data_IF_564920378181
#
_entry.id   IF_564920378181
#
_cell.length_a   1.000
_cell.length_b   1.000
_cell.length_c   1.000
_cell.angle_alpha   90.00
_cell.angle_beta   90.00
_cell.angle_gamma   90.00
#
_symmetry.space_group_name_H-M   'P 1'
#
loop_
_entity.id
_entity.type
_entity.pdbx_description
1 polymer ?
#
# COMPACT_ATOMS: atom_id res chain seq x y z
N UNK A 1 -8.57 22.66 12.71
CA UNK A 1 -8.44 21.81 12.16
C UNK A 1 -9.18 20.82 11.21
N UNK A 2 -8.94 20.95 10.36
CA UNK A 2 -9.29 19.66 9.52
C UNK A 2 -9.60 18.38 9.75
N UNK A 3 -10.27 17.87 10.49
CA UNK A 3 -10.38 16.42 10.30
C UNK A 3 -10.50 15.45 9.40
N UNK A 4 -9.39 14.89 9.47
CA UNK A 4 -8.76 14.47 8.01
C UNK A 4 -9.36 12.77 8.50
N UNK A 5 -9.97 12.25 9.73
CA UNK A 5 -10.27 10.99 9.87
C UNK A 5 -11.79 10.94 10.18
N UNK A 6 -12.93 10.17 9.94
CA UNK A 6 -14.14 10.38 10.44
C UNK A 6 -14.38 9.46 11.23
N UNK A 7 -13.39 8.77 11.88
CA UNK A 7 -13.30 8.11 13.23
C UNK A 7 -12.12 8.43 13.67
N UNK A 8 -12.16 8.64 14.94
CA UNK A 8 -11.08 8.81 15.94
C UNK A 8 -10.84 7.70 16.53
N UNK A 9 -9.93 7.13 15.63
CA UNK A 9 -9.18 5.73 16.80
C UNK A 9 -7.83 6.90 17.46
N UNK A 10 -7.62 6.26 18.86
CA UNK A 10 -6.55 6.77 19.50
C UNK A 10 -6.06 5.79 20.58
N UNK A 11 -4.93 5.77 20.56
CA UNK A 11 -4.70 4.41 21.41
C UNK A 11 -4.58 5.48 22.78
N UNK A 12 -4.93 4.62 24.37
CA UNK A 12 -4.48 5.06 25.32
C UNK A 12 -3.34 5.54 25.64
N UNK A 13 -3.43 6.87 26.10
CA UNK A 13 -2.37 7.31 26.94
C UNK A 13 -1.09 6.34 27.49
N UNK A 14 -1.84 5.63 28.40
CA UNK A 14 -0.73 4.64 29.37
C UNK A 14 0.07 4.02 28.92
N UNK A 15 -0.91 3.05 28.10
CA UNK A 15 -0.55 1.39 27.14
C UNK A 15 0.16 2.66 25.97
N UNK A 16 0.30 3.70 25.34
CA UNK A 16 1.05 4.13 24.38
C UNK A 16 2.31 4.06 25.03
N UNK A 17 2.65 4.71 25.76
CA UNK A 17 3.66 5.33 26.63
C UNK A 17 4.44 3.92 27.30
N UNK A 18 3.65 3.10 27.88
CA UNK A 18 4.26 1.74 28.43
C UNK A 18 4.87 1.02 27.12
N UNK A 19 4.34 0.88 26.15
CA UNK A 19 4.54 0.26 24.60
C UNK A 19 5.92 0.81 24.46
N UNK A 20 6.04 2.00 24.23
CA UNK A 20 6.83 2.59 23.71
C UNK A 20 8.58 2.80 24.88
N UNK A 21 8.07 2.41 26.04
CA UNK A 21 9.62 2.74 26.54
C UNK A 21 9.66 1.49 26.71
N UNK A 22 8.89 0.30 27.07
CA UNK A 22 9.22 -1.16 26.42
C UNK A 22 10.19 -1.80 25.45
N UNK A 23 9.68 -0.81 24.20
CA UNK A 23 10.30 -1.25 22.92
C UNK A 23 11.76 -0.25 22.68
N UNK A 24 12.21 0.99 23.64
CA UNK A 24 12.91 1.66 23.63
C UNK A 24 13.96 1.04 24.46
N UNK A 25 13.23 0.25 25.43
CA UNK A 25 14.40 -0.56 26.57
C UNK A 25 14.56 -1.72 25.97
N UNK A 26 14.01 -2.58 24.99
CA UNK A 26 14.37 -3.73 24.48
C UNK A 26 15.28 -3.16 22.95
N UNK A 27 15.19 -2.02 22.68
CA UNK A 27 16.54 -1.75 21.89
C UNK A 27 17.61 -1.23 22.37
N UNK A 28 17.30 -0.51 23.14
CA UNK A 28 18.60 -0.80 23.97
C UNK A 28 19.38 -1.55 24.62
N UNK A 29 18.72 -2.70 25.14
CA UNK A 29 19.60 -4.01 25.49
C UNK A 29 20.79 -4.42 24.59
N UNK A 30 21.70 -4.65 25.20
CA UNK A 30 23.09 -5.22 24.45
C UNK A 30 22.34 -7.07 23.68
N UNK A 31 21.60 -7.11 23.48
CA UNK A 31 21.09 -9.22 23.18
C UNK A 31 20.65 -8.83 21.84
N UNK A 32 21.10 -10.45 21.06
CA UNK A 32 20.56 -10.38 19.62
C UNK A 32 19.12 -10.64 19.59
N UNK A 33 18.49 -11.36 20.38
CA UNK A 33 16.98 -12.07 20.17
C UNK A 33 16.68 -12.27 22.14
N UNK A 34 15.17 -11.87 21.88
CA UNK A 34 14.37 -12.15 23.19
C UNK A 34 14.13 -13.70 23.40
N UNK A 35 14.13 -14.22 24.24
CA UNK A 35 13.62 -15.84 24.70
C UNK A 35 12.02 -15.59 23.89
N UNK A 36 11.76 -16.47 23.22
CA UNK A 36 10.40 -16.67 22.80
C UNK A 36 9.02 -16.18 24.05
N UNK A 37 8.95 -17.41 24.79
CA UNK A 37 8.55 -16.72 26.18
C UNK A 37 8.28 -15.19 26.61
N UNK A 38 9.40 -14.52 26.61
CA UNK A 38 9.33 -13.36 27.05
C UNK A 38 8.84 -12.74 25.73
N UNK A 39 8.95 -12.92 24.76
CA UNK A 39 8.45 -11.76 23.48
C UNK A 39 6.54 -12.47 23.76
N UNK A 40 6.32 -13.80 23.55
CA UNK A 40 5.15 -13.93 23.86
C UNK A 40 3.97 -13.01 25.52
N UNK A 41 4.72 -12.73 26.56
CA UNK A 41 4.63 -12.44 27.94
C UNK A 41 4.55 -10.44 27.24
N UNK A 42 5.66 -10.15 26.61
CA UNK A 42 5.64 -8.82 26.23
C UNK A 42 4.70 -8.36 25.20
N UNK A 43 4.46 -8.54 23.67
CA UNK A 43 3.66 -8.51 22.91
C UNK A 43 2.63 -9.35 22.57
N UNK A 44 2.27 -10.23 22.91
CA UNK A 44 1.38 -11.10 22.88
C UNK A 44 0.99 -11.99 21.68
N UNK A 45 2.14 -11.93 20.84
CA UNK A 45 1.87 -12.52 19.42
C UNK A 45 3.63 -13.38 19.16
N UNK A 46 4.19 -14.09 18.62
CA UNK A 46 4.75 -14.71 17.81
C UNK A 46 5.03 -14.48 16.54
N UNK A 47 5.36 -13.75 16.13
CA UNK A 47 5.80 -13.14 14.87
C UNK A 47 6.70 -13.77 13.96
N UNK A 48 6.15 -13.98 12.43
CA UNK A 48 6.66 -14.48 11.52
C UNK A 48 7.54 -13.57 10.81
N UNK A 49 6.39 -12.16 10.58
CA UNK A 49 6.47 -11.01 9.97
C UNK A 49 6.33 -9.80 10.71
N UNK A 50 7.15 -7.69 10.02
CA UNK A 50 6.54 -7.52 10.60
C UNK A 50 6.24 -6.09 9.53
N UNK A 51 5.89 -5.13 9.85
CA UNK A 51 5.54 -4.07 8.66
C UNK A 51 5.77 -2.93 9.26
N UNK A 52 6.63 -2.42 8.65
CA UNK A 52 7.12 -0.80 9.07
C UNK A 52 6.40 0.04 8.28
N UNK A 53 6.26 1.18 9.19
CA UNK A 53 4.96 2.53 9.01
C UNK A 53 5.41 3.36 9.55
N UNK A 54 5.12 4.98 8.54
CA UNK A 54 4.90 5.73 8.86
C UNK A 54 3.61 7.07 9.47
N UNK A 55 4.04 7.67 9.73
CA UNK A 55 3.05 9.19 9.88
C UNK A 55 2.51 9.34 8.82
N UNK A 56 1.40 9.47 8.08
CA UNK A 56 1.15 10.17 6.58
C UNK A 56 1.04 11.58 7.39
N UNK A 57 0.41 11.94 7.95
CA UNK A 57 -0.18 13.44 8.50
C UNK A 57 0.56 13.66 9.86
N UNK A 58 1.19 14.90 10.50
CA UNK A 58 0.82 15.74 11.87
C UNK A 58 0.16 14.71 12.74
N UNK A 59 -1.17 14.49 12.45
CA UNK A 59 -1.84 14.02 13.41
C UNK A 59 -1.77 12.46 14.10
N UNK A 60 -1.27 11.78 12.70
CA UNK A 60 -1.02 10.66 13.04
C UNK A 60 -0.41 10.00 14.28
N UNK A 61 0.99 11.44 14.06
CA UNK A 61 1.98 11.25 15.62
C UNK A 61 1.37 11.03 16.46
N UNK A 62 -0.01 11.84 17.01
CA UNK A 62 -0.44 11.79 18.32
C UNK A 62 -1.59 10.83 18.51
N UNK A 63 -2.11 10.49 17.25
CA UNK A 63 -3.61 9.58 17.04
C UNK A 63 -2.63 7.96 17.87
N UNK A 64 -1.19 7.99 17.46
CA UNK A 64 -0.52 6.43 18.01
C UNK A 64 -0.06 6.65 18.66
N UNK A 65 0.58 7.51 19.20
CA UNK A 65 1.47 8.31 20.22
C UNK A 65 1.01 9.59 20.83
N UNK A 66 -0.51 9.53 21.70
CA UNK A 66 -1.14 10.37 22.45
C UNK A 66 -0.55 11.40 23.67
N UNK A 67 1.05 10.05 24.43
CA UNK A 67 1.57 10.75 24.98
C UNK A 67 2.31 11.96 24.80
N UNK A 68 2.54 11.52 23.52
CA UNK A 68 3.31 13.21 22.70
C UNK A 68 2.07 14.68 23.08
N UNK A 69 1.10 14.29 23.00
CA UNK A 69 0.03 15.38 23.06
C UNK A 69 0.44 16.70 23.92
N UNK A 70 1.48 16.56 24.99
CA UNK A 70 1.70 18.05 25.62
C UNK A 70 2.49 18.57 24.49
N UNK A 71 3.57 18.56 23.67
CA UNK A 71 4.49 18.61 23.66
C UNK A 71 4.24 19.52 22.06
N UNK A 72 3.07 19.55 21.39
CA UNK A 72 2.23 20.20 21.02
C UNK A 72 2.37 22.26 21.20
N UNK A 73 1.76 22.12 22.05
CA UNK A 73 1.85 23.62 23.26
C UNK A 73 3.31 24.03 23.58
N UNK A 74 4.18 23.36 23.30
CA UNK A 74 5.44 23.59 23.94
C UNK A 74 6.37 24.21 23.13
N UNK A 75 6.30 23.30 21.89
CA UNK A 75 7.09 23.27 20.21
C UNK A 75 6.69 23.96 19.24
N UNK A 76 7.42 24.74 18.67
CA UNK A 76 7.20 25.36 17.19
C UNK A 76 6.89 24.22 16.76
N UNK A 77 6.12 23.55 15.51
CA UNK A 77 5.19 22.51 14.75
C UNK A 77 7.02 21.99 14.15
N UNK A 78 7.03 22.78 13.33
CA UNK A 78 8.37 22.13 12.59
C UNK A 78 9.84 21.47 13.60
N UNK A 79 9.94 22.19 14.68
CA UNK A 79 10.97 21.85 15.17
C UNK A 79 10.73 20.67 16.38
N UNK A 80 9.65 20.87 16.67
CA UNK A 80 8.74 19.27 17.22
C UNK A 80 9.12 18.22 16.49
N UNK A 81 8.49 17.98 15.08
CA UNK A 81 8.76 16.98 14.60
C UNK A 81 10.02 16.59 13.91
N UNK A 82 10.85 17.85 13.27
CA UNK A 82 12.11 17.05 13.64
C UNK A 82 12.71 16.57 15.13
N UNK A 83 12.40 16.90 16.32
CA UNK A 83 12.99 16.16 17.52
C UNK A 83 12.09 14.74 17.64
N UNK A 84 10.79 14.67 17.09
CA UNK A 84 10.18 13.79 17.08
C UNK A 84 10.34 12.76 16.44
N UNK A 85 10.82 12.71 15.13
CA UNK A 85 11.40 11.76 14.06
C UNK A 85 12.73 11.46 14.34
N UNK A 86 13.45 11.76 15.75
CA UNK A 86 14.60 10.65 16.14
C UNK A 86 14.07 10.00 17.60
N UNK A 87 12.77 9.98 17.40
CA UNK A 87 12.45 9.11 18.69
C UNK A 87 12.79 7.51 18.01
N UNK A 88 13.21 6.89 18.86
CA UNK A 88 13.14 5.13 18.51
C UNK A 88 11.98 4.75 18.27
N UNK A 89 11.83 3.69 17.14
CA UNK A 89 10.65 2.99 16.79
C UNK A 89 9.99 2.43 17.84
N UNK A 90 8.63 2.02 17.34
CA UNK A 90 8.35 1.03 18.58
C UNK A 90 7.08 0.43 17.93
N UNK A 91 6.55 -0.78 18.32
CA UNK A 91 5.38 -1.52 17.98
C UNK A 91 4.30 -0.97 18.33
N UNK A 92 3.22 -0.11 17.40
CA UNK A 92 2.01 0.01 17.03
C UNK A 92 0.85 -1.06 17.52
N UNK A 93 1.06 -2.52 16.76
CA UNK A 93 0.21 -3.35 17.07
C UNK A 93 0.77 -4.45 16.47
N UNK A 94 0.01 -5.66 16.64
CA UNK A 94 0.21 -6.78 16.00
C UNK A 94 -1.15 -6.83 14.78
N UNK A 95 -0.22 -7.94 14.24
CA UNK A 95 -1.71 -8.51 13.06
C UNK A 95 -1.52 -9.85 13.40
N UNK A 96 -2.62 -10.69 14.15
CA UNK A 96 -3.17 -11.97 13.90
C UNK A 96 -3.81 -12.47 13.18
N UNK A 97 -3.43 -13.71 12.74
CA UNK A 97 -4.31 -14.69 11.80
C UNK A 97 -4.06 -16.32 12.02
N UNK A 98 -5.31 -16.78 11.55
CA UNK A 98 -5.68 -18.17 12.02
C UNK A 98 -4.91 -18.95 11.05
N UNK A 99 -3.83 -18.09 10.06
CA UNK A 99 -3.24 -19.11 9.18
C UNK A 99 -1.65 -19.58 9.62
N UNK A 100 -1.84 -18.81 11.38
CA UNK A 100 -0.68 -19.20 11.79
C UNK A 100 0.78 -18.21 11.55
N UNK A 101 0.54 -17.24 10.74
CA UNK A 101 1.69 -16.12 10.34
C UNK A 101 0.79 -14.97 11.17
N UNK A 102 1.26 -14.42 12.50
CA UNK A 102 1.35 -13.23 13.15
C UNK A 102 2.44 -12.78 12.61
N UNK A 103 1.82 -11.40 12.83
CA UNK A 103 3.23 -10.31 12.58
C UNK A 103 2.78 -9.44 13.38
N UNK A 104 3.96 -7.87 13.13
CA UNK A 104 3.64 -6.69 13.76
C UNK A 104 3.70 -5.55 13.07
N UNK A 105 3.45 -4.62 13.20
CA UNK A 105 3.30 -2.92 12.82
C UNK A 105 4.04 -2.14 13.22
N UNK A 106 5.00 -1.99 12.99
CA UNK A 106 6.40 -1.49 13.97
C UNK A 106 6.06 0.19 13.63
N UNK A 107 5.88 0.99 13.55
CA UNK A 107 6.41 2.73 13.53
C UNK A 107 7.56 3.21 14.02
N UNK A 108 7.73 3.98 13.02
CA UNK A 108 8.51 5.57 12.95
C UNK A 108 8.16 6.68 12.88
N UNK A 109 8.39 8.01 13.41
CA UNK A 109 7.81 9.13 13.76
C UNK A 109 8.56 9.87 13.50
N UNK A 110 8.86 9.83 11.20
CA UNK A 110 9.39 10.50 10.25
C UNK A 110 8.25 10.68 9.18
N UNK A 111 8.15 11.89 8.92
CA UNK A 111 6.85 12.71 8.14
C UNK A 111 7.44 12.29 6.68
N UNK A 112 6.80 12.18 5.57
CA UNK A 112 7.05 11.98 4.01
C UNK A 112 8.06 13.41 3.97
N UNK A 113 8.02 14.29 4.03
CA UNK A 113 8.43 15.40 3.83
C UNK A 113 10.12 15.80 4.47
N UNK A 114 10.40 14.90 5.78
CA UNK A 114 11.14 14.99 6.48
C UNK A 114 12.29 13.76 5.98
N UNK A 115 11.51 12.74 5.56
CA UNK A 115 12.14 11.65 5.10
C UNK A 115 12.85 12.17 3.71
N UNK A 116 12.40 12.90 3.23
CA UNK A 116 13.06 13.25 1.73
C UNK A 116 14.21 14.39 2.11
N UNK A 117 14.01 15.01 2.91
CA UNK A 117 14.91 16.17 3.23
C UNK A 117 16.45 15.62 4.27
N UNK A 118 15.77 14.92 4.93
CA UNK A 118 16.80 14.41 6.10
C UNK A 118 17.51 12.39 5.98
N UNK A 119 17.42 11.96 4.05
CA UNK A 119 17.38 10.53 3.97
C UNK A 119 18.21 9.57 4.43
N UNK A 120 19.26 9.92 4.53
CA UNK A 120 20.50 9.48 5.26
C UNK A 120 20.10 8.89 7.12
N UNK A 121 19.31 10.19 7.69
CA UNK A 121 18.96 10.44 8.92
C UNK A 121 17.85 8.89 8.86
N UNK A 122 17.08 8.80 7.63
CA UNK A 122 15.35 8.24 7.71
C UNK A 122 15.90 6.64 7.87
N UNK A 123 16.99 6.61 6.79
CA UNK A 123 17.69 5.26 6.52
C UNK A 123 18.04 4.54 8.40
N UNK A 124 18.84 5.69 8.65
CA UNK A 124 19.30 4.94 10.51
C UNK A 124 18.37 4.60 11.37
N UNK A 125 16.77 5.69 11.28
CA UNK A 125 16.40 5.00 12.00
C UNK A 125 15.12 3.58 11.32
N UNK A 126 14.98 3.28 10.25
CA UNK A 126 14.89 2.28 9.33
C UNK A 126 15.34 0.97 10.18
N UNK A 127 16.82 1.28 10.22
CA UNK A 127 18.11 -0.05 10.48
C UNK A 127 17.48 0.07 11.78
N UNK A 128 17.49 1.38 13.00
CA UNK A 128 17.05 0.51 14.18
C UNK A 128 15.68 0.00 14.07
N UNK A 129 14.93 0.33 13.28
CA UNK A 129 13.22 -0.51 12.97
C UNK A 129 13.70 -2.02 13.10
N UNK A 130 14.34 -2.20 11.82
CA UNK A 130 15.05 -3.56 11.87
C UNK A 130 15.76 -4.61 12.66
N UNK A 131 16.54 -3.83 13.73
CA UNK A 131 17.19 -3.98 14.80
C UNK A 131 16.43 -4.49 16.26
N UNK A 132 14.99 -3.29 16.11
CA UNK A 132 13.87 -3.69 17.16
C UNK A 132 13.31 -4.99 16.70
N UNK A 133 13.15 -5.37 15.25
CA UNK A 133 12.44 -6.32 14.65
C UNK A 133 13.08 -7.61 15.29
N UNK A 134 14.52 -7.77 14.68
CA UNK A 134 15.17 -8.92 15.10
C UNK A 134 14.96 -9.22 16.14
N UNK A 135 15.08 -8.50 16.77
CA UNK A 135 14.75 -8.79 18.76
C UNK A 135 13.51 -9.24 19.11
N UNK A 136 12.64 -9.15 18.68
CA UNK A 136 11.13 -9.44 18.92
C UNK A 136 10.33 -10.41 18.40
N UNK A 137 11.30 -10.55 17.18
CA UNK A 137 10.26 -11.95 15.73
C UNK A 137 11.20 -12.93 15.65
N UNK A 138 10.63 -14.15 14.90
CA UNK A 138 11.26 -15.42 14.93
C UNK A 138 12.61 -14.65 14.01
N UNK A 139 13.40 -16.19 13.57
CA UNK A 139 14.43 -15.95 12.67
C UNK A 139 13.88 -15.96 11.33
N UNK A 140 14.37 -15.17 10.79
CA UNK A 140 13.94 -15.30 9.16
C UNK A 140 12.52 -14.57 9.08
N UNK A 141 12.44 -14.10 9.56
CA UNK A 141 11.34 -13.17 9.67
C UNK A 141 10.85 -12.19 8.16
N UNK A 142 9.88 -12.31 7.88
CA UNK A 142 9.82 -11.17 7.02
C UNK A 142 9.74 -9.72 6.99
N UNK A 143 10.07 -8.66 6.56
CA UNK A 143 10.13 -6.99 7.03
C UNK A 143 9.40 -6.51 5.54
N UNK A 144 8.12 -6.33 5.70
CA UNK A 144 7.32 -5.06 4.28
C UNK A 144 7.77 -3.59 4.84
N UNK A 145 8.26 -2.91 3.70
CA UNK A 145 8.03 -1.15 3.79
C UNK A 145 6.89 -1.10 3.45
N UNK A 146 6.38 -0.55 4.31
CA UNK A 146 4.88 0.54 4.23
C UNK A 146 5.00 1.81 3.39
N UNK A 147 4.10 2.67 2.59
CA UNK A 147 3.98 4.13 2.40
C UNK A 147 5.36 4.76 1.18
N UNK A 148 5.76 5.36 2.33
CA UNK A 148 7.15 6.25 1.69
C UNK A 148 8.40 5.65 1.79
N UNK A 149 8.94 4.43 2.98
CA UNK A 149 10.00 4.09 3.09
C UNK A 149 10.62 3.23 1.50
N UNK A 150 10.03 2.41 0.85
CA UNK A 150 10.47 1.99 -0.39
C UNK A 150 10.82 3.05 -1.36
N UNK A 151 10.08 4.19 -1.08
CA UNK A 151 11.24 5.11 -1.85
C UNK A 151 12.78 5.94 -1.44
N UNK A 152 12.22 6.14 -0.56
CA UNK A 152 13.38 6.39 0.59
C UNK A 152 14.83 5.33 0.53
N UNK A 153 14.48 4.00 0.29
CA UNK A 153 15.63 2.77 0.72
C UNK A 153 15.77 2.62 -0.28
N UNK A 154 15.55 2.81 -1.48
CA UNK A 154 16.00 2.45 -3.09
C UNK A 154 15.24 0.91 -3.15
N UNK A 155 14.04 1.14 -2.89
CA UNK A 155 12.99 -0.27 -3.01
C UNK A 155 13.39 -1.27 -2.22
N UNK A 156 14.23 -1.10 -1.06
CA UNK A 156 14.23 -1.78 -0.06
C UNK A 156 16.30 -2.19 0.02
N UNK A 157 16.68 -1.59 -1.42
CA UNK A 157 17.96 -2.21 -1.15
C UNK A 157 19.08 -1.36 -0.41
N UNK A 158 18.40 -0.47 0.15
CA UNK A 158 19.32 0.41 1.42
C UNK A 158 19.47 -0.41 2.66
N UNK A 159 18.53 -1.25 2.43
CA UNK A 159 18.72 -2.05 4.05
C UNK A 159 18.96 -3.40 4.21
N UNK A 160 19.21 -3.93 2.75
CA UNK A 160 19.39 -5.02 2.54
C UNK A 160 20.57 -5.93 3.41
N UNK A 161 21.22 -5.25 3.43
CA UNK A 161 22.76 -5.71 4.17
C UNK A 161 22.73 -5.39 5.36
N UNK A 162 21.60 -4.62 6.08
CA UNK A 162 21.25 -4.81 7.32
C UNK A 162 20.35 -5.86 7.83
N UNK A 163 19.28 -6.00 7.09
CA UNK A 163 18.61 -7.20 6.81
C UNK A 163 19.00 -8.78 7.20
N UNK A 164 20.33 -8.73 6.23
CA UNK A 164 20.88 -10.10 5.88
C UNK A 164 21.69 -10.35 7.42
N UNK A 165 22.06 -9.19 8.01
CA UNK A 165 22.71 -9.17 9.32
C UNK A 165 22.38 -9.64 10.48
N UNK A 166 20.77 -8.94 10.37
CA UNK A 166 19.94 -9.13 11.42
C UNK A 166 19.15 -10.91 11.29
N UNK A 167 19.22 -11.32 9.94
CA UNK A 167 18.62 -12.80 10.15
C UNK A 167 17.20 -12.61 9.45
N UNK A 168 16.77 -11.70 9.09
CA UNK A 168 15.70 -10.63 8.45
C UNK A 168 15.43 -10.75 6.86
N UNK A 169 14.51 -11.15 6.55
CA UNK A 169 14.13 -10.82 4.78
C UNK A 169 13.47 -9.73 4.91
N UNK A 170 13.59 -9.16 3.57
CA UNK A 170 13.29 -7.96 3.47
C UNK A 170 12.29 -7.36 2.01
N UNK A 171 11.35 -7.10 2.04
CA UNK A 171 10.25 -6.46 0.94
C UNK A 171 10.13 -5.30 0.66
N UNK A 172 9.59 -4.64 -0.67
CA UNK A 172 9.37 -3.80 -0.37
C UNK A 172 7.46 -3.79 -0.68
N UNK A 173 7.02 -5.08 -0.88
CA UNK A 173 5.63 -4.81 -0.85
C UNK A 173 4.77 -4.37 -2.12
N UNK A 174 5.66 -4.37 -2.89
CA UNK A 174 5.12 -3.13 -4.57
C UNK A 174 4.23 -5.24 -5.13
N UNK A 175 4.83 -6.55 -5.24
CA UNK A 175 4.12 -7.57 -5.74
C UNK A 175 2.59 -7.66 -4.99
N UNK A 176 2.67 -7.67 -3.91
CA UNK A 176 1.57 -7.74 -3.14
C UNK A 176 0.28 -6.46 -3.30
N UNK A 177 1.04 -5.12 -3.49
CA UNK A 177 0.31 -4.32 -4.20
C UNK A 177 0.00 -4.36 -5.56
N UNK A 178 1.11 -5.23 -6.38
CA UNK A 178 0.13 -5.59 -7.86
C UNK A 178 -0.85 -6.59 -8.00
N UNK A 179 -0.47 -7.43 -6.79
CA UNK A 179 -2.02 -8.61 -6.73
C UNK A 179 -2.74 -8.08 -5.95
N UNK A 180 -3.35 -7.26 -5.30
CA UNK A 180 -4.28 -6.58 -4.86
C UNK A 180 -5.03 -5.78 -5.96
N UNK A 181 -4.28 -5.04 -6.72
CA UNK A 181 -4.68 -3.82 -7.78
C UNK A 181 -5.20 -5.16 -8.97
N UNK A 182 -4.52 -6.15 -9.24
CA UNK A 182 -5.23 -7.31 -10.22
C UNK A 182 -6.41 -7.87 -9.40
N UNK A 183 -6.22 -8.52 -8.38
CA UNK A 183 -7.63 -9.04 -7.57
C UNK A 183 -9.03 -7.69 -8.07
N UNK A 184 -8.66 -6.41 -7.36
CA UNK A 184 -9.59 -5.83 -7.43
C UNK A 184 -10.68 -5.72 -8.84
N UNK A 185 -9.49 -5.66 -10.02
CA UNK A 185 -9.89 -5.04 -11.52
C UNK A 185 -10.85 -6.55 -11.58
N UNK A 186 -10.48 -7.94 -11.23
CA UNK A 186 -11.60 -8.99 -11.85
C UNK A 186 -12.38 -9.12 -10.73
N UNK A 187 -12.47 -8.56 -9.83
CA UNK A 187 -13.46 -8.34 -9.00
C UNK A 187 -14.62 -7.14 -9.36
N UNK A 188 -14.30 -6.09 -9.80
CA UNK A 188 -14.84 -5.44 -10.53
C UNK A 188 -15.45 -5.87 -12.17
N UNK A 189 -14.59 -6.42 -12.90
CA UNK A 189 -15.26 -7.28 -14.00
C UNK A 189 -16.18 -8.02 -13.68
N UNK A 190 -16.45 -9.43 -12.83
CA UNK A 190 -17.17 -9.72 -12.28
C UNK A 190 -18.15 -9.50 -11.78
N UNK A 191 -18.28 -8.55 -10.94
CA UNK A 191 -19.60 -7.72 -10.43
C UNK A 191 -20.57 -6.87 -11.40
N UNK A 192 -19.62 -6.61 -12.65
CA UNK A 192 -20.23 -5.78 -14.08
C UNK A 192 -20.41 -6.78 -14.86
N UNK A 193 -20.15 -8.50 -14.79
CA UNK A 193 -20.55 -9.80 -15.75
C UNK A 193 -19.75 -9.02 -17.01
N UNK A 194 -18.36 -8.75 -17.17
CA UNK A 194 -18.11 -8.09 -18.08
C UNK A 194 -16.18 -9.06 -18.21
N UNK A 195 -16.38 -9.49 -19.31
CA UNK A 195 -15.58 -10.23 -19.55
C UNK A 195 -13.38 -9.74 -19.49
N UNK A 196 -12.75 -9.80 -18.65
CA UNK A 196 -11.32 -9.55 -18.75
C UNK A 196 -11.01 -8.89 -20.27
N UNK A 197 -11.55 -9.75 -20.86
CA UNK A 197 -10.47 -9.83 -22.53
C UNK A 197 -11.36 -8.50 -23.09
N UNK A 198 -12.57 -8.01 -22.86
CA UNK A 198 -13.43 -7.03 -23.32
C UNK A 198 -12.77 -5.42 -22.34
N UNK A 199 -11.92 -5.57 -21.45
CA UNK A 199 -12.20 -4.38 -20.53
C UNK A 199 -11.00 -3.47 -21.27
N UNK A 200 -11.44 -2.41 -21.06
CA UNK A 200 -10.20 -0.94 -21.64
C UNK A 200 -10.08 -0.40 -20.38
N UNK A 201 -8.87 -0.45 -19.83
CA UNK A 201 -8.29 0.22 -18.59
C UNK A 201 -7.45 1.25 -18.84
N UNK A 202 -7.23 2.55 -18.24
CA UNK A 202 -6.14 3.19 -18.15
C UNK A 202 -5.46 3.06 -16.89
N UNK A 203 -3.98 3.49 -16.97
CA UNK A 203 -3.63 2.96 -16.14
C UNK A 203 -2.49 5.46 -16.43
N UNK A 204 -2.71 5.86 -14.96
CA UNK A 204 -2.91 6.91 -14.70
C UNK A 204 -1.33 6.97 -14.10
N UNK A 205 -0.32 7.41 -14.17
CA UNK A 205 1.03 7.36 -13.60
C UNK A 205 1.92 6.52 -14.22
N UNK A 206 2.25 6.36 -15.34
CA UNK A 206 3.71 4.50 -15.77
C UNK A 206 5.13 4.84 -14.97
N UNK A 207 4.69 5.34 -13.97
CA UNK A 207 6.20 4.99 -12.80
C UNK A 207 6.27 3.03 -12.85
N UNK A 208 7.00 3.01 -11.63
CA UNK A 208 7.04 1.42 -11.50
C UNK A 208 6.01 0.65 -11.04
N UNK A 209 5.12 1.42 -10.40
CA UNK A 209 4.04 0.13 -10.01
C UNK A 209 3.06 0.51 -11.33
N UNK A 210 2.67 1.39 -12.31
CA UNK A 210 2.05 1.59 -13.27
C UNK A 210 2.68 0.60 -14.44
N UNK A 211 4.06 0.63 -14.41
CA UNK A 211 4.49 -0.04 -15.37
C UNK A 211 4.34 -1.75 -14.81
N UNK A 212 4.51 -2.12 -13.55
CA UNK A 212 4.07 -3.45 -13.33
C UNK A 212 2.72 -4.08 -13.64
N UNK A 213 1.49 -3.07 -13.32
CA UNK A 213 -0.22 -3.69 -13.35
C UNK A 213 0.45 -3.29 -14.98
N UNK A 214 0.73 -2.87 -16.20
CA UNK A 214 0.70 -2.96 -17.67
C UNK A 214 0.96 -4.41 -17.46
N UNK A 215 2.18 -4.51 -17.10
CA UNK A 215 2.44 -6.28 -17.59
C UNK A 215 1.91 -7.16 -17.07
N UNK A 216 1.03 -6.93 -16.03
CA UNK A 216 0.32 -7.67 -15.28
C UNK A 216 -1.20 -7.74 -16.04
N UNK A 217 -1.45 -6.86 -16.49
CA UNK A 217 -2.68 -6.95 -17.33
C UNK A 217 -2.39 -7.21 -18.94
N UNK A 218 -1.37 -7.36 -19.61
CA UNK A 218 -0.66 -7.84 -20.47
C UNK A 218 -1.36 -9.09 -21.10
N UNK A 219 -2.03 -9.24 -22.54
CA UNK A 219 -2.64 -10.11 -22.67
C UNK A 219 -3.84 -10.92 -21.88
N UNK A 220 -4.52 -10.43 -20.64
CA UNK A 220 -5.48 -10.29 -20.01
C UNK A 220 -6.77 -9.51 -20.49
N UNK A 221 -6.34 -8.39 -21.16
CA UNK A 221 -7.33 -7.26 -21.05
C UNK A 221 -7.69 -7.10 -22.87
N UNK A 222 -8.15 -5.95 -23.37
CA UNK A 222 -8.90 -5.71 -24.61
C UNK A 222 -7.80 -4.62 -24.73
N UNK A 223 -7.89 -3.52 -23.99
CA UNK A 223 -7.26 -2.32 -24.16
C UNK A 223 -6.44 -1.71 -23.25
N UNK A 224 -5.25 -1.59 -23.08
CA UNK A 224 -4.51 -0.54 -21.95
C UNK A 224 -3.75 0.88 -22.66
N UNK A 225 -4.77 2.13 -22.06
CA UNK A 225 -4.49 3.41 -22.10
C UNK A 225 -2.90 3.68 -20.81
N UNK A 226 -2.32 3.92 -21.57
CA UNK A 226 -0.98 4.32 -20.70
C UNK A 226 -0.99 5.66 -20.69
N UNK A 227 -1.19 6.20 -19.46
CA UNK A 227 -0.83 7.87 -19.01
C UNK A 227 -0.22 8.62 -18.69
N UNK A 228 1.05 8.90 -19.06
CA UNK A 228 2.16 9.43 -17.86
C UNK A 228 2.40 11.18 -18.40
N UNK A 229 2.95 11.80 -17.44
CA UNK A 229 3.98 13.03 -18.26
C UNK A 229 4.87 13.05 -18.44
N UNK A 230 5.58 11.69 -18.15
CA UNK A 230 7.15 11.06 -19.12
C UNK A 230 6.88 10.32 -20.11
N UNK A 231 7.26 10.87 -21.45
CA UNK A 231 7.59 10.72 -22.74
C UNK A 231 8.72 9.62 -22.87
N UNK A 232 9.17 9.37 -22.20
CA UNK A 232 10.57 8.57 -22.18
C UNK A 232 9.80 6.95 -21.37
N UNK A 233 9.08 7.04 -19.98
CA UNK A 233 8.48 5.75 -19.18
C UNK A 233 7.43 5.55 -20.41
N UNK A 234 6.67 6.45 -20.97
CA UNK A 234 5.91 5.70 -22.04
C UNK A 234 6.04 5.18 -23.40
N UNK A 235 7.80 5.54 -23.99
CA UNK A 235 7.86 4.80 -25.24
C UNK A 235 8.86 3.46 -24.31
N UNK A 236 9.36 3.52 -23.22
CA UNK A 236 10.24 2.33 -22.80
C UNK A 236 8.77 1.20 -22.70
N UNK A 237 7.55 1.58 -21.62
CA UNK A 237 6.61 0.24 -21.91
C UNK A 237 5.97 -0.03 -22.90
N UNK A 238 5.71 0.73 -24.03
CA UNK A 238 5.31 0.51 -24.66
C UNK A 238 5.78 -0.25 -26.64
N UNK A 239 7.28 0.03 -25.83
CA UNK A 239 8.17 -1.01 -26.86
C UNK A 239 8.45 -2.02 -26.17
N UNK A 240 8.64 -1.96 -24.95
CA UNK A 240 8.59 -3.65 -24.47
C UNK A 240 7.42 -4.57 -24.62
N UNK A 241 5.70 -3.76 -23.91
CA UNK A 241 4.67 -4.41 -24.33
C UNK A 241 4.76 -5.15 -26.07
N UNK A 242 5.39 -4.35 -26.89
CA UNK A 242 4.91 -4.61 -28.56
C UNK A 242 6.30 -5.94 -28.45
N UNK A 243 7.26 -6.06 -28.36
CA UNK A 243 8.29 -6.92 -28.60
C UNK A 243 7.97 -8.31 -28.31
N UNK A 244 7.21 -8.50 -27.23
CA UNK A 244 6.40 -9.75 -26.45
C UNK A 244 5.81 -10.12 -27.01
N UNK A 245 5.49 -10.53 -28.77
CA UNK A 245 4.44 -11.18 -29.41
C UNK A 245 3.74 -10.78 -29.53
N UNK A 246 2.70 -11.49 -30.23
CA UNK A 246 0.79 -11.07 -30.59
C UNK A 246 0.64 -10.79 -29.55
N UNK A 247 0.30 -9.22 -29.83
CA UNK A 247 -0.12 -8.53 -28.38
C UNK A 247 -1.96 -8.87 -28.74
N UNK A 248 -2.69 -9.68 -27.93
CA UNK A 248 -3.76 -9.93 -27.56
C UNK A 248 -4.68 -8.33 -26.83
N UNK A 249 -3.96 -7.54 -26.60
CA UNK A 249 -4.24 -6.39 -25.74
C UNK A 249 -3.94 -5.29 -26.79
N UNK A 250 -4.58 -3.91 -26.99
CA UNK A 250 -4.14 -3.04 -27.85
C UNK A 250 -3.40 -2.12 -26.55
N UNK A 251 -2.44 -1.34 -27.28
CA UNK A 251 -1.80 -0.52 -26.19
C UNK A 251 -1.75 0.98 -27.01
N UNK A 252 -2.12 1.95 -25.83
CA UNK A 252 -2.63 3.29 -26.84
C UNK A 252 -1.52 3.87 -25.54
N UNK A 253 -0.97 5.04 -25.92
CA UNK A 253 -0.25 6.01 -24.78
C UNK A 253 -0.52 7.54 -24.80
N UNK A 254 -1.05 8.20 -24.06
CA UNK A 254 -0.79 9.60 -23.35
C UNK A 254 0.08 10.34 -22.85
N UNK A 255 0.86 11.17 -23.48
CA UNK A 255 1.73 11.91 -23.21
C UNK A 255 0.89 13.43 -22.32
N UNK A 256 0.28 13.03 -21.07
CA UNK A 256 -0.67 13.94 -20.71
C UNK A 256 -0.20 15.40 -20.36
N UNK A 257 -0.74 16.50 -20.48
CA UNK A 257 -0.31 17.67 -20.26
C UNK A 257 -1.26 18.44 -18.85
N UNK A 258 -1.08 18.78 -17.99
CA UNK A 258 -1.97 19.29 -17.04
C UNK A 258 -3.08 20.16 -17.42
N UNK A 259 -2.02 20.96 -18.56
CA UNK A 259 -2.69 22.34 -19.02
C UNK A 259 -4.08 22.10 -20.02
N UNK A 260 -4.25 21.12 -20.66
CA UNK A 260 -4.99 20.30 -21.64
C UNK A 260 -5.17 19.12 -21.19
N UNK A 261 -6.91 19.12 -20.76
CA UNK A 261 -7.30 17.87 -19.68
C UNK A 261 -8.47 16.93 -20.98
N UNK A 262 -8.30 17.35 -22.01
CA UNK A 262 -9.52 17.29 -23.00
C UNK A 262 -9.34 15.58 -23.71
N UNK A 263 -7.72 15.50 -24.04
CA UNK A 263 -7.47 14.48 -24.34
C UNK A 263 -7.52 12.96 -23.17
N UNK A 264 -6.88 13.19 -22.08
CA UNK A 264 -7.69 12.65 -20.66
C UNK A 264 -8.59 12.59 -20.84
N UNK A 265 -9.54 13.45 -20.75
CA UNK A 265 -11.32 13.05 -20.68
C UNK A 265 -11.95 12.18 -21.31
N UNK A 266 -11.32 12.50 -22.35
CA UNK A 266 -11.76 11.28 -23.77
C UNK A 266 -11.43 10.12 -23.84
N UNK A 267 -10.48 9.80 -23.55
CA UNK A 267 -9.56 8.61 -22.89
C UNK A 267 -10.29 7.84 -21.69
N UNK A 268 -10.40 8.87 -20.45
CA UNK A 268 -11.28 8.14 -19.46
C UNK A 268 -13.08 8.00 -19.79
N UNK A 269 -13.65 8.52 -21.12
CA UNK A 269 -14.86 8.47 -21.84
C UNK A 269 -15.07 6.89 -22.06
N UNK A 270 -14.00 6.47 -22.58
CA UNK A 270 -14.08 4.84 -23.09
C UNK A 270 -13.22 3.81 -22.12
N UNK A 271 -12.63 4.39 -21.35
CA UNK A 271 -12.25 3.15 -19.95
C UNK A 271 -13.59 2.45 -19.03
N UNK A 272 -13.45 1.29 -19.25
CA UNK A 272 -14.39 0.92 -17.87
C UNK A 272 -13.97 1.08 -16.76
N UNK A 273 -12.46 1.09 -16.53
CA UNK A 273 -11.72 1.39 -15.44
C UNK A 273 -10.72 2.16 -15.29
N UNK A 274 -9.99 3.07 -14.50
CA UNK A 274 -8.99 3.96 -14.26
C UNK A 274 -8.07 3.14 -13.01
N UNK A 275 -6.63 2.95 -13.20
CA UNK A 275 -5.85 2.17 -11.92
C UNK A 275 -4.88 3.83 -11.98
N UNK A 276 -4.61 4.28 -11.13
CA UNK A 276 -4.03 5.72 -10.54
C UNK A 276 -2.73 4.91 -9.46
N UNK A 277 -1.42 5.40 -10.71
CA UNK A 277 -0.21 4.51 -9.50
C UNK A 277 0.90 5.54 -9.86
N UNK A 278 0.28 7.00 -9.30
CA UNK A 278 1.23 8.35 -9.37
C UNK A 278 2.08 8.25 -8.09
N UNK A 279 3.40 8.98 -8.01
CA UNK A 279 3.59 9.56 -6.79
C UNK A 279 3.94 10.48 -6.59
N UNK A 280 2.44 11.18 -6.74
CA UNK A 280 2.26 12.49 -6.64
C UNK A 280 1.66 13.15 -5.90
N UNK A 281 2.36 14.14 -4.92
CA UNK A 281 2.18 14.35 -3.31
C UNK A 281 0.35 15.65 -3.17
N UNK A 282 0.02 15.42 -4.66
CA UNK A 282 -1.35 16.54 -4.45
C UNK A 282 -2.23 15.70 -5.36
N UNK A 283 -3.51 16.05 -5.62
CA UNK A 283 -4.03 15.68 -6.65
C UNK A 283 -4.06 15.88 -7.72
N UNK A 284 -4.07 14.86 -8.93
CA UNK A 284 -3.30 15.49 -10.20
C UNK A 284 -4.85 15.70 -10.89
N UNK A 285 -6.10 15.03 -10.54
CA UNK A 285 -7.51 15.21 -11.56
C UNK A 285 -8.33 16.14 -10.59
N UNK A 286 -9.24 16.54 -11.20
CA UNK A 286 -10.39 17.17 -10.34
C UNK A 286 -11.42 16.43 -10.74
N UNK A 287 -13.06 16.75 -10.30
CA UNK A 287 -13.69 15.60 -10.09
C UNK A 287 -14.65 15.69 -11.34
N UNK A 288 -14.40 16.94 -11.87
CA UNK A 288 -15.06 16.69 -13.11
C UNK A 288 -14.20 16.74 -14.49
N UNK A 289 -13.10 16.11 -14.17
CA UNK A 289 -11.73 15.04 -15.11
C UNK A 289 -12.20 14.21 -15.71
N UNK A 290 -12.99 13.31 -13.98
CA UNK A 290 -13.91 11.98 -14.89
C UNK A 290 -14.85 12.19 -15.18
N UNK A 291 -15.25 11.15 -16.16
CA UNK A 291 -16.80 11.22 -16.92
C UNK A 291 -17.67 10.63 -15.61
N UNK A 292 -19.23 10.71 -15.32
CA UNK A 292 -20.01 10.19 -14.57
C UNK A 292 -19.71 8.22 -14.66
N UNK A 293 -20.36 8.21 -13.77
CA UNK A 293 -19.96 6.35 -13.91
C UNK A 293 -18.39 5.81 -13.92
N UNK A 294 -17.96 6.75 -13.78
CA UNK A 294 -15.76 6.44 -13.76
C UNK A 294 -15.94 6.13 -12.82
N UNK A 295 -15.37 4.69 -12.99
CA UNK A 295 -14.37 3.33 -11.37
C UNK A 295 -13.22 3.57 -11.69
N UNK A 296 -12.55 4.50 -10.48
CA UNK A 296 -11.02 4.23 -10.18
C UNK A 296 -10.34 3.28 -9.20
N UNK A 297 -9.28 3.07 -9.80
CA UNK A 297 -8.33 2.83 -8.22
C UNK A 297 -7.09 3.38 -8.21
N UNK A 298 -7.44 4.12 -6.81
CA UNK A 298 -6.35 4.92 -6.60
C UNK A 298 -5.47 4.13 -5.63
N UNK A 299 -3.98 3.95 -5.56
CA UNK A 299 -2.58 3.38 -4.71
C UNK A 299 -2.14 4.59 -4.73
N UNK A 300 -2.21 5.50 -5.11
CA UNK A 300 -1.43 6.90 -4.77
C UNK A 300 -1.57 7.39 -3.15
N UNK A 301 -0.34 7.21 -2.61
CA UNK A 301 -0.53 7.87 -1.32
C UNK A 301 0.86 9.15 -0.49
N UNK A 302 -0.05 10.05 -0.33
CA UNK A 302 -0.94 10.82 -0.61
C UNK A 302 -2.27 10.48 -1.84
N UNK A 303 -3.50 10.44 -1.73
CA UNK A 303 -4.35 10.53 -2.62
C UNK A 303 -4.37 11.33 -4.12
N UNK A 304 -3.85 10.98 -4.97
CA UNK A 304 -3.96 11.72 -6.10
C UNK A 304 -5.43 11.92 -6.49
N UNK A 305 -6.81 10.94 -7.07
CA UNK A 305 -7.81 11.27 -7.35
C UNK A 305 -8.64 11.87 -6.17
N UNK A 306 -9.27 13.03 -6.48
CA UNK A 306 -10.42 13.26 -5.91
C UNK A 306 -11.22 12.61 -5.67
N UNK A 307 -11.89 12.25 -4.24
CA UNK A 307 -13.20 11.53 -4.27
C UNK A 307 -14.63 12.02 -4.62
N UNK A 308 -15.82 12.13 -4.94
CA UNK A 308 -16.86 12.25 -5.56
C UNK A 308 -17.53 12.60 -3.72
N UNK A 309 -17.90 13.46 -3.95
CA UNK A 309 -19.08 13.69 -2.69
C UNK A 309 -20.47 12.94 -3.37
N UNK A 310 -20.64 13.32 -3.85
CA UNK A 310 -22.10 12.76 -4.98
C UNK A 310 -22.07 11.44 -4.81
N UNK A 311 -20.84 10.53 -4.83
CA UNK A 311 -20.38 8.90 -5.39
C UNK A 311 -21.35 8.99 -6.67
N UNK A 312 -21.33 10.01 -7.54
CA UNK A 312 -21.77 9.52 -8.81
C UNK A 312 -20.18 9.02 -9.27
N UNK A 313 -19.18 9.37 -9.37
CA UNK A 313 -17.55 8.49 -9.69
C UNK A 313 -17.81 7.91 -8.40
N UNK A 314 -16.77 6.35 -8.90
CA UNK A 314 -16.50 5.49 -7.85
C UNK A 314 -14.76 5.55 -7.86
N UNK A 315 -13.80 6.50 -7.09
CA UNK A 315 -12.69 5.80 -6.53
C UNK A 315 -12.72 5.48 -5.56
N UNK A 316 -11.82 4.06 -5.99
CA UNK A 316 -11.72 3.27 -4.56
C UNK A 316 -10.17 3.03 -4.17
N UNK A 317 -10.21 2.84 -2.99
CA UNK A 317 -9.36 2.72 -2.21
C UNK A 317 -7.95 1.58 -3.32
N UNK A 318 -6.68 1.88 -3.58
CA UNK A 318 -6.11 0.92 -4.37
C UNK A 318 -5.19 0.34 -3.43
N UNK A 319 -4.84 -0.78 -3.58
CA UNK A 319 -3.77 -1.74 -2.71
C UNK A 319 -4.35 -2.54 -1.72
N UNK A 320 -5.79 -2.79 -1.51
CA UNK A 320 -6.39 -3.83 -0.46
C UNK A 320 -6.42 -5.32 -0.88
N UNK A 321 -6.09 -6.08 0.22
CA UNK A 321 -6.74 -7.33 -0.03
C UNK A 321 -7.06 -7.66 1.34
N UNK A 322 -8.16 -8.90 1.48
CA UNK A 322 -8.88 -9.56 2.55
C UNK A 322 -7.91 -10.79 2.92
N UNK A 323 -7.60 -10.49 4.08
CA UNK A 323 -6.53 -11.76 4.76
C UNK A 323 -8.16 -12.32 5.94
N UNK A 324 -8.41 -13.44 5.80
CA UNK A 324 -9.80 -14.35 6.26
C UNK A 324 -9.47 -14.05 7.78
N UNK A 325 -10.23 -13.41 8.88
CA UNK A 325 -10.35 -13.40 10.03
C UNK A 325 -9.23 -13.13 10.75
N UNK A 326 -8.63 -11.99 9.86
CA UNK A 326 -6.74 -11.29 10.88
C UNK A 326 -7.29 -10.12 11.38
N UNK A 327 -6.87 -10.33 12.57
CA UNK A 327 -7.55 -9.25 13.57
C UNK A 327 -6.03 -8.40 13.55
N UNK A 328 -6.44 -7.02 13.36
CA UNK A 328 -5.91 -5.98 13.03
C UNK A 328 -6.23 -4.60 14.30
N UNK A 329 -5.51 -4.64 15.18
CA UNK A 329 -5.79 -3.34 16.06
C UNK A 329 -5.37 -1.90 16.10
N UNK A 330 -5.21 -1.65 14.88
CA UNK A 330 -4.77 -0.56 14.55
C UNK A 330 -5.39 0.55 13.04
N UNK A 331 -6.01 1.83 13.93
CA UNK A 331 -7.22 2.60 12.62
C UNK A 331 -6.38 4.09 12.99
N UNK A 332 -5.36 4.14 11.12
CA UNK A 332 -5.02 4.98 10.59
C UNK A 332 -5.96 5.32 9.52
N UNK A 333 -7.41 5.77 9.86
CA UNK A 333 -8.58 5.74 8.48
C UNK A 333 -8.32 4.24 7.68
N UNK A 334 -8.00 2.94 8.08
CA UNK A 334 -7.84 1.86 7.41
C UNK A 334 -7.13 1.03 8.72
N UNK A 335 -8.10 -0.10 8.80
CA UNK A 335 -7.43 -1.30 9.67
C UNK A 335 -8.56 -1.52 10.94
N UNK A 336 -9.72 -1.23 10.60
CA UNK A 336 -10.98 -1.57 11.89
C UNK A 336 -11.54 -2.76 10.99
N UNK A 337 -11.50 -3.41 10.08
CA UNK A 337 -11.71 -4.26 9.19
C UNK A 337 -10.69 -5.26 9.12
N UNK A 338 -10.78 -6.36 8.42
CA UNK A 338 -9.79 -7.59 8.05
C UNK A 338 -9.33 -7.22 6.53
N UNK A 339 -9.27 -5.61 6.16
CA UNK A 339 -8.38 -5.44 4.87
C UNK A 339 -7.27 -5.06 5.01
N UNK A 340 -6.27 -5.48 4.05
CA UNK A 340 -4.80 -4.93 4.66
C UNK A 340 -4.47 -4.30 3.12
N UNK A 341 -3.42 -3.60 3.14
CA UNK A 341 -2.89 -2.74 2.49
C UNK A 341 -1.73 -3.92 1.61
N UNK A 342 -2.09 -4.61 0.39
CA UNK A 342 -1.04 -5.17 -0.24
C UNK A 342 0.25 -5.09 -0.51
N UNK A 343 1.08 -4.11 0.33
CA UNK A 343 2.19 -4.47 0.28
C UNK A 343 2.28 -5.34 1.91
N UNK A 344 1.16 -4.87 3.01
CA UNK A 344 1.35 -5.54 4.20
C UNK A 344 1.32 -7.28 4.06
N UNK A 345 0.49 -7.08 2.76
CA UNK A 345 -0.49 -8.69 2.23
C UNK A 345 1.02 -9.33 2.12
N UNK A 346 1.76 -8.79 1.09
CA UNK A 346 2.84 -9.31 0.48
C UNK A 346 4.36 -9.72 1.89
N UNK A 347 3.92 -8.86 3.17
CA UNK A 347 4.71 -9.54 4.12
C UNK A 347 4.16 -10.61 4.89
N UNK A 348 3.09 -10.25 5.05
CA UNK A 348 1.87 -11.42 5.20
C UNK A 348 2.31 -12.84 4.26
N UNK A 349 1.61 -12.82 3.29
CA UNK A 349 1.73 -13.94 2.36
C UNK A 349 3.71 -14.87 2.22
N UNK A 350 4.46 -14.44 2.28
CA UNK A 350 5.87 -14.68 2.29
C UNK A 350 6.03 -15.37 3.74
N UNK A 351 5.73 -14.84 4.66
CA UNK A 351 5.52 -15.26 5.81
C UNK A 351 4.78 -16.96 6.39
N UNK A 352 3.93 -16.43 5.57
CA UNK A 352 2.61 -18.20 5.70
C UNK A 352 3.63 -18.82 4.44
N UNK A 353 4.46 -18.60 3.48
CA UNK A 353 4.96 -19.51 2.90
C UNK A 353 6.36 -20.03 2.73
N UNK A 354 6.32 -19.32 4.22
CA UNK A 354 8.21 -19.68 4.68
C UNK A 354 8.78 -20.01 3.45
N UNK A 355 9.16 -19.12 2.63
CA UNK A 355 10.20 -18.80 1.88
C UNK A 355 10.12 -19.81 0.86
N UNK A 356 9.19 -20.71 0.75
CA UNK A 356 8.45 -21.56 -0.43
C UNK A 356 7.86 -20.71 -1.65
N UNK A 357 8.39 -21.05 -2.82
CA UNK A 357 7.43 -20.64 -4.02
C UNK A 357 7.15 -18.72 -3.87
N UNK A 358 7.69 -18.37 -3.27
CA UNK A 358 7.51 -16.63 -2.91
C UNK A 358 9.07 -16.53 -2.77
N UNK A 359 9.38 -14.93 -3.63
CA UNK A 359 10.72 -14.31 -3.01
C UNK A 359 9.90 -12.77 -2.67
N UNK A 360 10.83 -11.92 -1.76
CA UNK A 360 10.80 -10.98 -1.37
C UNK A 360 10.65 -9.79 -2.38
N UNK A 361 10.07 -9.15 -2.73
CA UNK A 361 10.32 -7.73 -3.63
C UNK A 361 11.04 -6.76 -3.26
N UNK A 362 12.54 -7.02 -4.02
CA UNK A 362 13.47 -5.67 -3.64
C UNK A 362 13.67 -5.56 -5.21
N UNK A 363 13.69 -3.99 -5.85
CA UNK A 363 13.19 -3.38 -7.04
C UNK A 363 12.12 -3.85 -7.54
N UNK A 364 12.17 -4.26 -8.47
CA UNK A 364 11.38 -4.01 -9.72
C UNK A 364 10.29 -5.33 -9.54
N UNK A 365 9.41 -5.56 -9.91
CA UNK A 365 8.14 -6.82 -9.41
C UNK A 365 8.66 -7.59 -10.79
N UNK A 366 8.92 -9.05 -10.63
CA UNK A 366 9.42 -10.14 -11.37
C UNK A 366 7.55 -11.01 -11.90
N UNK A 367 7.78 -11.22 -13.16
CA UNK A 367 6.37 -11.32 -13.43
C UNK A 367 5.87 -12.78 -12.81
N UNK A 368 6.73 -13.73 -12.73
CA UNK A 368 6.75 -15.04 -12.19
C UNK A 368 6.24 -15.26 -11.24
N UNK A 369 7.51 -14.36 -10.21
CA UNK A 369 6.61 -14.23 -8.46
C UNK A 369 5.48 -13.36 -8.33
N UNK A 370 5.28 -12.68 -9.23
CA UNK A 370 3.60 -12.09 -9.17
C UNK A 370 2.40 -12.87 -9.30
N UNK A 371 2.93 -13.95 -10.55
CA UNK A 371 2.19 -15.35 -10.65
C UNK A 371 2.13 -16.15 -9.52
N UNK A 372 2.99 -16.33 -8.86
CA UNK A 372 3.24 -17.17 -7.82
C UNK A 372 2.19 -16.67 -7.04
N UNK A 373 2.33 -15.44 -6.14
CA UNK A 373 2.19 -14.62 -5.11
C UNK A 373 0.54 -14.69 -5.33
N UNK A 374 -0.01 -14.49 -6.54
CA UNK A 374 -1.37 -14.43 -6.94
C UNK A 374 -2.37 -15.92 -6.67
N UNK A 375 -1.44 -16.90 -7.15
CA UNK A 375 -1.57 -18.38 -6.89
C UNK A 375 -1.90 -18.92 -5.43
N UNK A 376 -0.86 -18.33 -4.96
CA UNK A 376 -0.69 -18.57 -3.59
C UNK A 376 -1.65 -17.61 -2.51
N UNK A 377 -2.17 -16.34 -3.19
CA UNK A 377 -3.28 -15.61 -2.22
C UNK A 377 -4.72 -16.21 -2.59
N UNK A 378 -4.68 -17.36 -3.94
CA UNK A 378 -6.04 -17.54 -3.81
C UNK A 378 -6.11 -19.11 -3.18
N UNK A 379 -4.85 -19.68 -2.64
CA UNK A 379 -5.16 -21.18 -2.54
C UNK A 379 -5.02 -20.69 -0.75
N UNK A 380 -4.52 -19.67 -0.02
CA UNK A 380 -4.30 -19.35 1.23
C UNK A 380 -5.77 -18.18 1.97
N UNK A 381 -6.63 -18.13 0.91
CA UNK A 381 -7.26 -17.50 1.56
C UNK A 381 -7.23 -15.96 1.17
N UNK A 382 -6.29 -15.25 0.59
CA UNK A 382 -6.23 -13.60 0.64
C UNK A 382 -6.66 -13.35 -0.67
N UNK A 383 -8.03 -12.70 -0.32
CA UNK A 383 -8.94 -12.62 -1.33
C UNK A 383 -8.95 -10.76 -1.72
N UNK A 384 -9.85 -10.60 -2.79
CA UNK A 384 -9.75 -8.96 -3.05
C UNK A 384 -9.96 -8.67 -1.71
N UNK A 385 -9.26 -7.15 -1.86
CA UNK A 385 -9.93 -6.19 -0.37
C UNK A 385 -11.66 -5.64 -0.93
N UNK A 386 -12.16 -5.45 0.38
CA UNK A 386 -13.57 -4.96 0.31
C UNK A 386 -13.66 -3.81 -0.71
N UNK A 387 -14.51 -3.32 -1.64
CA UNK A 387 -14.23 -2.05 -2.36
C UNK A 387 -14.39 -0.53 -1.27
N UNK A 388 -13.49 -0.10 -1.08
CA UNK A 388 -14.21 1.27 -0.29
C UNK A 388 -13.47 2.30 -0.99
N UNK A 389 -14.17 3.44 -0.50
CA UNK A 389 -14.04 5.10 -1.21
C UNK A 389 -13.43 5.71 0.62
N UNK A 390 -12.59 5.97 0.75
CA UNK A 390 -11.97 6.22 2.11
C UNK A 390 -12.85 5.11 3.32
N UNK A 391 -13.60 5.28 4.39
CA UNK A 391 -13.85 4.82 5.14
C UNK A 391 -15.17 4.10 4.55
N UNK A 392 -15.39 4.19 3.59
CA UNK A 392 -17.15 3.90 3.40
C UNK A 392 -17.22 2.77 1.88
N UNK A 393 -17.87 1.56 2.55
CA UNK A 393 -17.95 0.53 1.85
C UNK A 393 -18.51 0.98 0.66
N UNK A 394 -18.09 0.05 -0.79
CA UNK A 394 -18.94 0.28 -1.92
C UNK A 394 -19.65 -0.87 -2.19
N UNK A 395 -20.84 -0.67 -2.64
CA UNK A 395 -21.50 -2.11 -2.96
C UNK A 395 -21.49 -3.14 -3.95
N UNK A 396 -21.94 -4.01 -4.62
CA UNK A 396 -22.02 -4.01 -5.69
C UNK A 396 -22.92 -3.62 -6.73
N UNK A 397 -24.22 -3.36 -6.56
CA UNK A 397 -24.80 -2.54 -6.70
C UNK A 397 -25.03 -1.15 -7.47
N UNK A 398 -23.66 -0.35 -7.01
CA UNK A 398 -22.72 0.78 -6.81
C UNK A 398 -22.17 0.69 -7.79
N UNK A 399 -21.29 -0.12 -8.21
CA UNK A 399 -20.39 -0.76 -9.44
C UNK A 399 -21.51 -1.19 -10.06
N UNK A 400 -22.12 -1.63 -10.86
CA UNK A 400 -23.31 -2.14 -11.44
C UNK A 400 -23.58 -0.96 -11.55
N UNK A 401 -24.33 0.04 -11.11
CA UNK A 401 -25.65 1.37 -11.51
C UNK A 401 -23.78 2.59 -12.40
N UNK A 402 -22.99 2.08 -11.90
CA UNK A 402 -21.78 3.17 -12.16
C UNK A 402 -21.21 2.21 -14.29
N UNK A 403 -21.12 1.04 -14.04
CA UNK A 403 -20.96 0.49 -15.51
C UNK A 403 -22.64 0.60 -15.89
N UNK A 404 -23.59 0.75 -15.95
CA UNK A 404 -24.78 0.59 -16.47
C UNK A 404 -24.87 2.31 -17.12
N UNK A 405 -24.77 3.46 -16.25
CA UNK A 405 -24.73 4.35 -16.41
C UNK A 405 -23.77 4.96 -17.63
N UNK A 406 -22.72 4.16 -18.06
CA UNK A 406 -21.79 4.25 -18.62
C UNK A 406 -22.03 3.68 -20.36
N UNK A 407 -23.39 2.57 -20.14
CA UNK A 407 -23.50 2.00 -20.94
C UNK A 407 -22.76 0.80 -21.46
N UNK A 408 -21.67 0.44 -20.37
CA UNK A 408 -20.87 -0.73 -20.43
C UNK A 408 -21.82 -1.91 -19.99
N UNK A 409 -22.68 -2.27 -19.30
CA UNK A 409 -23.48 -3.27 -18.85
C UNK A 409 -24.94 -2.49 -19.48
N UNK A 410 -26.17 -3.12 -19.87
CA UNK A 410 -27.47 -3.40 -19.53
C UNK A 410 -27.85 -3.74 -18.69
N UNK A 411 -29.59 -2.73 -18.07
CA UNK A 411 -30.17 -2.92 -16.92
C UNK A 411 -30.78 -4.24 -17.05
N UNK A 412 -30.37 -5.20 -16.04
CA UNK A 412 -31.10 -6.90 -15.87
C UNK A 412 -32.61 -5.82 -14.83
#
# INVERSE_FOLDING_TARGET
MTQIYRSRWNRNFFISLACYLRDAIVLALPIKRLPKILIRLLYGVDAKFAFLVHPRFYQDVYISSPFLNPLKFILRKKTAYKFLSRMPPFVLNSVRTKQGADGFVVAQITLPELMSEERKYTISVMEKSLKLVSKITREGAVVGLGGWLPMISRRGAALEKCAEKLGLKITNGHCGTLTSIYLTIEKLAQIGGINMKELSIAIIGVGKMGTNVARALKNKVGELFLIDINKNNLGKIKNELKLAGDLRTRVETLLNDPRDMVPLRNILKKCHIGVCTTSAYRKILRVNDMPDGFIAIDDARPEALPRDPKNERLVLEGGLLKIKDAIINYDYGFGLDNNVFGCLGEAFMLALSNGENLKPTLGDVDIQNFLNMLNFSRENGVLAGDLKSSEDFISHEDVKEAFFRRGFIQNE
#
